data_IF_618155712303
#
_entry.id   IF_618155712303
#
_cell.length_a   1.000
_cell.length_b   1.000
_cell.length_c   1.000
_cell.angle_alpha   90.00
_cell.angle_beta   90.00
_cell.angle_gamma   90.00
#
_symmetry.space_group_name_H-M   'P 1'
#
loop_
_entity.id
_entity.type
_entity.pdbx_description
1 polymer ?
#
# COMPACT_ATOMS: atom_id res chain seq x y z
N UNK A 1 -2.43 14.19 -66.54
CA UNK A 1 -2.32 12.50 -66.00
C UNK A 1 -2.86 12.22 -64.95
N UNK A 2 -3.80 11.41 -65.47
CA UNK A 2 -4.90 10.61 -64.54
C UNK A 2 -4.12 9.94 -63.40
N UNK A 3 -4.01 9.70 -62.05
CA UNK A 3 -3.47 8.97 -61.36
C UNK A 3 -4.66 7.98 -61.27
N UNK A 4 -4.23 6.67 -61.75
CA UNK A 4 -5.21 5.46 -61.01
C UNK A 4 -5.64 4.70 -59.43
N UNK A 5 -6.53 5.44 -59.06
CA UNK A 5 -6.40 5.58 -58.09
C UNK A 5 -6.96 3.89 -57.82
N UNK A 6 -5.85 3.06 -57.33
CA UNK A 6 -5.69 1.45 -56.69
C UNK A 6 -6.73 1.55 -55.15
N UNK A 7 -7.77 0.99 -55.65
CA UNK A 7 -8.83 1.35 -54.57
C UNK A 7 -8.28 -0.83 -53.56
N UNK A 8 -8.72 -0.07 -52.48
CA UNK A 8 -8.49 -1.23 -51.60
C UNK A 8 -9.64 -2.88 -51.33
N UNK A 9 -8.70 -3.98 -52.16
CA UNK A 9 -9.66 -4.66 -52.16
C UNK A 9 -10.30 -5.60 -50.26
N UNK A 10 -11.25 -5.98 -50.98
CA UNK A 10 -12.09 -6.71 -49.42
C UNK A 10 -11.19 -8.21 -48.85
N UNK A 11 -10.59 -8.68 -50.02
CA UNK A 11 -9.68 -9.60 -49.54
C UNK A 11 -8.75 -9.26 -48.96
N UNK A 12 -7.85 -8.54 -49.04
CA UNK A 12 -6.79 -7.43 -48.82
C UNK A 12 -7.53 -7.12 -47.11
N UNK A 13 -7.80 -6.52 -46.87
CA UNK A 13 -9.12 -6.59 -45.40
C UNK A 13 -9.11 -7.52 -44.46
N UNK A 14 -9.86 -8.39 -45.66
CA UNK A 14 -10.14 -9.85 -44.50
C UNK A 14 -8.33 -10.47 -44.05
N UNK A 15 -7.12 -10.79 -44.77
CA UNK A 15 -6.13 -10.82 -44.03
C UNK A 15 -5.60 -10.35 -43.07
N UNK A 16 -5.83 -8.86 -43.28
CA UNK A 16 -5.25 -7.97 -42.45
C UNK A 16 -5.47 -8.19 -40.95
N UNK A 17 -6.97 -8.41 -41.22
CA UNK A 17 -7.78 -8.34 -39.85
C UNK A 17 -7.23 -9.66 -39.27
N UNK A 18 -7.39 -11.19 -40.07
CA UNK A 18 -7.11 -12.27 -39.82
C UNK A 18 -5.51 -12.36 -39.10
N UNK A 19 -4.34 -11.04 -39.11
CA UNK A 19 -3.30 -11.39 -39.04
C UNK A 19 -3.50 -10.91 -37.30
N UNK A 20 -4.06 -9.83 -37.55
CA UNK A 20 -3.71 -8.62 -35.98
C UNK A 20 -5.12 -9.70 -35.08
N UNK A 21 -5.91 -10.59 -35.64
CA UNK A 21 -6.56 -11.43 -34.34
C UNK A 21 -5.74 -12.60 -33.97
N UNK A 22 -4.67 -13.06 -34.62
CA UNK A 22 -3.98 -14.03 -33.94
C UNK A 22 -2.43 -13.43 -33.47
N UNK A 23 -1.90 -12.53 -33.08
CA UNK A 23 -1.33 -11.09 -32.73
C UNK A 23 -1.91 -10.85 -31.34
N UNK A 24 -3.35 -10.48 -31.56
CA UNK A 24 -3.85 -10.30 -30.63
C UNK A 24 -3.97 -11.01 -29.35
N UNK A 25 -4.79 -12.22 -29.65
CA UNK A 25 -4.63 -13.75 -28.92
C UNK A 25 -3.47 -13.73 -28.02
N UNK A 26 -2.47 -14.23 -28.66
CA UNK A 26 -1.20 -14.08 -27.95
C UNK A 26 -0.44 -12.97 -27.07
N UNK A 27 -0.94 -11.25 -27.86
CA UNK A 27 -0.34 -10.48 -26.83
C UNK A 27 -1.32 -10.00 -25.86
N UNK A 28 -2.58 -10.34 -25.83
CA UNK A 28 -3.21 -9.62 -24.68
C UNK A 28 -3.32 -9.85 -23.75
N UNK A 29 -3.39 -11.74 -23.89
CA UNK A 29 -2.88 -12.38 -22.01
C UNK A 29 -1.74 -12.25 -21.29
N UNK A 30 -0.38 -12.21 -22.58
CA UNK A 30 1.05 -12.27 -21.93
C UNK A 30 0.78 -10.09 -21.22
N UNK A 31 0.11 -9.32 -21.83
CA UNK A 31 0.25 -8.01 -21.55
C UNK A 31 -0.12 -7.85 -20.56
N UNK A 32 -1.43 -8.72 -19.39
CA UNK A 32 -2.20 -8.42 -18.78
C UNK A 32 -1.31 -9.17 -17.62
N UNK A 33 -0.76 -10.58 -17.49
CA UNK A 33 0.35 -11.59 -16.59
C UNK A 33 1.28 -10.01 -16.44
N UNK A 34 2.12 -9.58 -17.63
CA UNK A 34 3.21 -8.62 -17.22
C UNK A 34 2.44 -7.16 -16.85
N UNK A 35 1.51 -6.66 -16.38
CA UNK A 35 0.67 -5.92 -15.76
C UNK A 35 0.68 -6.08 -14.58
N UNK A 36 -0.05 -7.37 -14.11
CA UNK A 36 0.07 -7.70 -12.62
C UNK A 36 1.15 -7.70 -12.30
N UNK A 37 2.12 -8.69 -13.13
CA UNK A 37 3.55 -8.74 -11.87
C UNK A 37 4.78 -7.31 -12.20
N UNK A 38 4.18 -6.43 -12.70
CA UNK A 38 4.53 -5.22 -12.66
C UNK A 38 3.95 -3.87 -11.29
N UNK A 39 2.63 -4.24 -11.33
CA UNK A 39 1.98 -3.88 -10.45
C UNK A 39 2.59 -4.34 -8.99
N UNK A 40 2.54 -5.75 -8.94
CA UNK A 40 3.22 -6.53 -7.52
C UNK A 40 4.81 -6.22 -7.05
N UNK A 41 5.29 -5.84 -8.36
CA UNK A 41 7.07 -5.07 -8.36
C UNK A 41 6.67 -3.90 -7.50
N UNK A 42 5.78 -2.98 -7.79
CA UNK A 42 5.74 -1.77 -7.62
C UNK A 42 5.26 -1.43 -6.48
N UNK A 43 3.89 -2.24 -6.14
CA UNK A 43 3.58 -2.70 -4.65
C UNK A 43 4.41 -2.89 -3.32
N UNK A 44 5.81 -3.83 -3.76
CA UNK A 44 6.79 -4.32 -3.15
C UNK A 44 7.63 -3.28 -2.81
N UNK A 45 8.04 -2.45 -3.95
CA UNK A 45 8.93 -1.12 -4.03
C UNK A 45 8.23 -0.18 -2.94
N UNK A 46 6.89 -0.22 -3.32
CA UNK A 46 6.11 1.04 -2.26
C UNK A 46 6.36 0.69 -1.03
N UNK A 47 5.96 -0.51 -0.35
CA UNK A 47 6.17 -0.76 0.88
C UNK A 47 7.96 -0.81 1.67
N UNK A 48 8.81 -0.97 0.12
CA UNK A 48 10.31 -0.53 1.32
C UNK A 48 10.32 0.62 1.49
N UNK A 49 9.74 1.92 -0.17
CA UNK A 49 9.92 3.20 0.44
C UNK A 49 8.75 3.34 1.84
N UNK A 50 8.08 2.84 2.00
CA UNK A 50 7.33 3.59 3.39
C UNK A 50 8.32 3.05 4.59
N UNK A 51 8.99 1.71 4.66
CA UNK A 51 9.54 1.59 5.37
C UNK A 51 10.74 2.65 5.94
N UNK A 52 11.55 2.58 4.63
CA UNK A 52 12.48 3.80 4.98
C UNK A 52 11.85 5.62 4.96
N UNK A 53 10.89 5.56 4.81
CA UNK A 53 9.93 6.72 4.89
C UNK A 53 9.95 6.87 6.58
N UNK A 54 9.24 6.00 7.47
CA UNK A 54 9.17 5.62 8.33
C UNK A 54 9.99 5.91 9.57
N UNK A 55 11.14 5.30 9.15
CA UNK A 55 12.36 4.73 9.92
C UNK A 55 13.25 6.65 9.26
N UNK A 56 13.04 7.68 8.73
CA UNK A 56 13.22 8.79 8.33
C UNK A 56 12.71 9.24 9.40
N UNK A 57 11.19 9.53 9.25
CA UNK A 57 10.25 10.32 9.90
C UNK A 57 10.24 10.08 11.57
N UNK A 58 10.82 9.09 11.83
CA UNK A 58 11.28 8.76 13.53
C UNK A 58 12.32 9.44 14.08
N UNK A 59 13.19 8.88 12.89
CA UNK A 59 14.57 9.25 13.46
C UNK A 59 15.18 11.05 13.53
N UNK A 60 14.56 11.62 12.47
CA UNK A 60 14.26 12.89 12.68
C UNK A 60 13.37 13.79 13.87
N UNK A 61 12.48 12.78 14.61
CA UNK A 61 11.98 13.59 15.22
C UNK A 61 10.86 14.64 15.14
N UNK A 62 10.34 14.05 13.98
CA UNK A 62 9.63 15.04 12.97
C UNK A 62 8.45 15.42 14.03
N UNK A 63 7.99 14.36 14.82
CA UNK A 63 6.49 14.05 15.32
C UNK A 63 7.38 14.05 17.06
N UNK A 64 6.93 14.32 17.99
CA UNK A 64 6.92 13.96 19.64
C UNK A 64 5.97 14.28 20.50
N UNK A 65 5.09 13.27 20.41
CA UNK A 65 3.39 14.22 20.98
C UNK A 65 3.32 14.44 21.96
N UNK A 66 3.91 13.62 22.97
CA UNK A 66 4.50 13.21 24.58
C UNK A 66 5.29 14.33 25.23
N UNK A 67 6.79 14.79 24.36
CA UNK A 67 7.23 15.51 24.77
C UNK A 67 8.64 14.81 25.58
N UNK A 68 8.89 13.71 25.39
CA UNK A 68 9.53 12.61 25.72
C UNK A 68 10.96 12.36 25.00
N UNK A 69 11.29 12.99 24.02
CA UNK A 69 12.31 13.00 23.15
C UNK A 69 12.57 12.00 22.23
N UNK A 70 11.81 11.41 22.05
CA UNK A 70 11.76 9.93 20.73
C UNK A 70 10.88 10.29 19.99
N UNK A 71 11.04 9.69 18.48
CA UNK A 71 10.11 9.99 17.43
C UNK A 71 9.43 9.31 17.54
N UNK A 72 8.15 9.35 17.10
CA UNK A 72 6.91 8.54 16.52
C UNK A 72 6.98 8.23 15.09
N UNK A 73 6.14 7.10 14.67
CA UNK A 73 6.04 6.65 13.36
C UNK A 73 4.61 7.70 12.77
N UNK A 74 4.55 7.68 11.57
CA UNK A 74 3.55 8.69 10.68
C UNK A 74 2.23 7.89 10.12
N UNK A 75 1.44 8.76 9.73
CA UNK A 75 0.66 8.38 8.34
C UNK A 75 0.59 8.88 7.06
N UNK A 76 0.17 8.72 6.07
CA UNK A 76 0.46 8.61 4.60
C UNK A 76 -0.12 10.33 4.69
N UNK A 77 -0.70 11.20 5.71
CA UNK A 77 -0.85 13.18 5.42
C UNK A 77 0.72 13.43 5.72
N UNK A 78 1.02 12.83 7.00
CA UNK A 78 1.94 13.53 7.51
C UNK A 78 3.59 13.20 6.93
N UNK A 79 3.57 11.72 6.95
CA UNK A 79 4.85 11.59 5.34
C UNK A 79 5.00 12.60 4.10
N UNK A 80 3.89 13.09 3.95
CA UNK A 80 3.86 13.29 2.44
C UNK A 80 3.66 15.06 2.83
N UNK A 81 3.83 15.77 3.42
CA UNK A 81 3.65 16.88 4.13
C UNK A 81 1.90 17.64 3.50
N UNK A 82 1.00 16.66 3.23
CA UNK A 82 -0.16 17.05 3.72
C UNK A 82 -0.87 17.59 4.66
N UNK A 83 -0.35 17.23 5.77
CA UNK A 83 -0.93 17.53 7.53
C UNK A 83 0.07 18.31 7.98
N UNK A 84 -0.20 19.27 8.68
CA UNK A 84 0.52 19.94 9.56
C UNK A 84 0.61 19.00 10.95
N UNK A 85 1.78 19.06 11.80
CA UNK A 85 2.41 17.65 12.45
C UNK A 85 1.75 17.62 14.26
N UNK A 86 0.89 18.83 14.46
CA UNK A 86 0.26 19.10 15.33
C UNK A 86 -0.64 18.88 15.69
N UNK A 87 -1.16 18.23 14.96
CA UNK A 87 -2.67 17.82 14.92
C UNK A 87 -3.36 16.87 15.51
N UNK A 88 -2.60 15.60 16.27
CA UNK A 88 -2.44 14.50 17.06
C UNK A 88 -2.92 15.32 18.53
N UNK A 89 -3.17 14.28 19.49
CA UNK A 89 -4.20 14.80 20.66
C UNK A 89 -3.58 15.50 22.17
N UNK A 90 -1.79 14.97 21.77
CA UNK A 90 -1.16 16.20 22.48
C UNK A 90 -0.37 17.09 21.94
N UNK A 91 -0.66 17.65 20.53
CA UNK A 91 -0.57 19.03 19.62
C UNK A 91 0.82 19.19 20.32
N UNK A 92 2.00 18.67 20.20
CA UNK A 92 3.32 18.57 20.37
C UNK A 92 4.40 18.97 19.26
N UNK A 93 3.64 17.99 18.15
CA UNK A 93 4.45 18.34 16.67
C UNK A 93 4.36 19.81 16.13
N UNK A 94 5.27 20.03 14.80
CA UNK A 94 5.32 21.08 14.06
C UNK A 94 4.09 21.58 14.06
N UNK A 95 3.52 22.78 14.01
CA UNK A 95 2.08 23.45 13.50
C UNK A 95 2.29 24.04 11.91
N UNK A 96 2.92 23.18 11.34
CA UNK A 96 3.54 23.26 9.90
C UNK A 96 3.56 21.63 9.02
N UNK A 97 3.47 21.85 8.13
CA UNK A 97 3.70 20.72 7.56
C UNK A 97 4.80 19.84 7.15
N UNK A 98 5.57 19.08 6.78
CA UNK A 98 6.69 18.38 6.53
C UNK A 98 7.28 19.09 5.35
N UNK A 99 8.37 19.77 5.40
CA UNK A 99 9.16 20.74 4.63
C UNK A 99 10.94 20.30 4.54
N UNK A 100 11.56 19.63 3.15
CA UNK A 100 10.64 18.96 2.07
C UNK A 100 9.98 17.58 2.88
N UNK A 101 8.54 16.73 1.90
CA UNK A 101 7.94 15.95 2.43
C UNK A 101 8.72 14.51 1.81
N UNK A 102 8.65 13.74 2.79
CA UNK A 102 9.31 12.18 2.93
C UNK A 102 8.84 11.29 2.04
N UNK A 103 7.74 11.57 1.00
CA UNK A 103 7.05 10.95 0.95
C UNK A 103 6.32 11.67 -0.49
N UNK A 104 6.40 11.39 -1.36
CA UNK A 104 5.73 12.33 -3.14
C UNK A 104 4.09 12.17 -2.66
N UNK A 105 3.82 13.06 -4.28
CA UNK A 105 1.85 13.30 -3.34
C UNK A 105 1.29 12.68 -4.30
N UNK A 106 1.64 11.64 -4.64
CA UNK A 106 0.38 10.52 -4.68
C UNK A 106 -0.02 9.99 -3.44
N UNK A 107 0.76 10.13 -2.41
CA UNK A 107 0.45 9.46 -0.86
C UNK A 107 -0.46 10.68 -0.04
N UNK A 108 -0.52 11.75 -0.74
CA UNK A 108 -1.32 12.81 -0.33
C UNK A 108 -2.94 12.37 -0.28
N UNK A 109 -3.31 11.70 -1.38
CA UNK A 109 -4.80 11.59 -1.92
C UNK A 109 -5.52 10.21 -1.00
N UNK A 110 -5.29 10.04 0.44
CA UNK A 110 -5.67 9.39 1.34
C UNK A 110 -7.76 9.21 0.87
N UNK A 111 -8.21 7.98 0.74
CA UNK A 111 -9.42 7.77 0.52
C UNK A 111 -10.78 8.09 1.87
N UNK A 112 -11.89 7.75 1.50
CA UNK A 112 -12.98 7.47 2.27
C UNK A 112 -12.55 6.86 3.79
N UNK A 113 -11.41 5.90 3.25
CA UNK A 113 -11.15 4.35 4.37
C UNK A 113 -9.88 4.53 4.95
N UNK A 114 -9.10 5.09 4.40
CA UNK A 114 -7.58 5.48 5.31
C UNK A 114 -6.80 5.07 3.78
N UNK A 115 -7.06 4.70 2.65
CA UNK A 115 -6.28 3.81 1.73
C UNK A 115 -5.70 5.18 0.54
N UNK A 116 -4.35 4.78 0.30
CA UNK A 116 -3.83 5.04 -0.73
C UNK A 116 -3.83 4.28 -1.99
N UNK A 117 -4.23 4.67 -3.06
CA UNK A 117 -4.41 3.82 -4.39
C UNK A 117 -2.84 4.30 -5.39
N UNK A 118 -1.76 3.37 -5.59
CA UNK A 118 -1.14 3.11 -6.56
C UNK A 118 -0.77 2.25 -7.43
N UNK A 119 -0.54 2.44 -8.92
CA UNK A 119 -0.53 1.46 -9.63
C UNK A 119 -1.06 0.13 -9.02
N UNK A 120 -2.77 -0.02 -9.20
CA UNK A 120 -3.31 -0.88 -8.89
C UNK A 120 -3.62 -1.70 -7.49
N UNK A 121 -3.38 -1.24 -6.81
CA UNK A 121 -2.97 -1.45 -5.72
C UNK A 121 -3.43 -0.36 -4.59
N UNK A 122 -3.92 -1.16 -3.15
CA UNK A 122 -4.41 0.31 -2.15
C UNK A 122 -3.25 -0.18 -1.34
N UNK A 123 -2.99 0.74 -0.57
CA UNK A 123 -2.05 0.87 0.59
C UNK A 123 -2.72 1.83 1.37
N UNK A 124 -2.53 0.73 3.03
CA UNK A 124 -3.01 1.57 4.23
C UNK A 124 -1.75 1.32 5.63
N UNK A 125 -1.67 2.47 6.42
CA UNK A 125 -0.92 2.39 7.43
C UNK A 125 -1.69 2.01 8.45
N UNK A 126 -1.38 1.64 9.87
CA UNK A 126 -1.90 1.48 10.94
C UNK A 126 -0.96 1.97 11.98
N UNK A 127 -1.52 2.62 12.67
CA UNK A 127 -0.65 3.39 14.28
C UNK A 127 -1.18 2.84 15.42
N UNK A 128 -0.82 2.07 16.20
CA UNK A 128 -1.35 1.48 17.55
C UNK A 128 -2.16 2.66 18.39
N UNK A 129 -3.43 2.31 18.54
CA UNK A 129 -3.73 3.13 20.34
C UNK A 129 -3.29 2.15 21.52
N UNK A 130 -3.32 3.15 22.58
CA UNK A 130 -3.03 2.55 24.15
C UNK A 130 -3.00 1.07 25.03
N UNK A 131 -3.78 0.63 23.62
CA UNK A 131 -4.25 -1.24 24.39
C UNK A 131 -3.61 -1.68 22.85
N UNK A 132 -2.59 -1.31 22.21
CA UNK A 132 -1.92 -1.99 21.09
C UNK A 132 -2.21 -2.67 19.78
N UNK A 133 -3.78 -2.02 19.66
CA UNK A 133 -4.54 -2.26 18.73
C UNK A 133 -4.54 -1.07 17.64
N UNK A 134 -4.08 -1.77 16.42
CA UNK A 134 -3.96 -1.08 14.75
C UNK A 134 -4.69 -0.24 14.57
N UNK A 135 -5.09 1.26 14.61
CA UNK A 135 -6.35 2.02 13.89
C UNK A 135 -5.62 2.82 12.44
N UNK A 136 -6.50 2.07 12.12
CA UNK A 136 -6.35 3.10 10.89
C UNK A 136 -6.17 4.88 10.41
N UNK A 137 -4.96 5.49 8.93
CA UNK A 137 -5.38 6.94 8.89
C UNK A 137 -6.78 6.57 8.90
N UNK A 138 -7.37 7.84 9.39
CA UNK A 138 -8.28 8.57 8.65
C UNK A 138 -8.59 8.86 7.39
N UNK A 139 -10.17 9.00 7.00
CA UNK A 139 -9.98 9.84 5.78
C UNK A 139 -9.80 11.05 5.76
N UNK A 140 -8.96 11.68 4.26
CA UNK A 140 -8.37 12.78 3.84
C UNK A 140 -6.63 12.83 4.84
N UNK A 141 -6.13 11.55 5.04
CA UNK A 141 -4.86 11.71 5.87
C UNK A 141 -4.47 11.72 7.38
N UNK A 142 -5.70 13.06 7.57
CA UNK A 142 -5.92 13.29 9.51
C UNK A 142 -5.56 12.57 10.61
N UNK A 143 -4.41 13.12 10.99
CA UNK A 143 -3.83 11.84 12.43
C UNK A 143 -5.30 11.83 13.42
N UNK A 144 -5.87 10.81 13.73
CA UNK A 144 -6.32 9.73 14.47
C UNK A 144 -5.71 9.92 15.73
N UNK A 145 -7.36 10.98 16.82
CA UNK A 145 -7.08 10.72 18.12
C UNK A 145 -6.94 9.69 19.34
N UNK A 146 -7.36 8.12 18.18
CA UNK A 146 -6.93 7.31 19.00
C UNK A 146 -5.54 7.17 19.19
N UNK A 147 -4.57 7.47 18.29
CA UNK A 147 -3.32 6.75 18.48
C UNK A 147 -2.46 7.16 19.57
N UNK A 148 -1.77 6.16 20.30
CA UNK A 148 -1.38 6.41 21.64
C UNK A 148 0.72 6.56 21.07
N UNK A 149 0.84 7.88 21.91
CA UNK A 149 2.39 8.23 21.57
C UNK A 149 3.50 7.14 21.65
N UNK A 150 3.49 6.33 23.24
CA UNK A 150 4.32 5.48 23.24
C UNK A 150 4.37 4.73 22.29
N UNK A 151 3.00 4.15 21.70
CA UNK A 151 3.27 2.85 21.26
C UNK A 151 3.74 3.02 19.84
N UNK A 152 3.27 4.73 19.74
CA UNK A 152 3.68 4.99 18.12
C UNK A 152 4.87 5.06 17.56
N UNK A 153 5.94 5.02 19.11
CA UNK A 153 7.58 5.16 18.67
C UNK A 153 8.01 3.29 18.75
N UNK A 154 7.35 2.46 18.83
CA UNK A 154 7.92 1.32 18.57
C UNK A 154 6.39 0.18 17.30
N UNK A 155 5.55 0.61 17.35
CA UNK A 155 5.11 0.19 16.39
C UNK A 155 4.26 0.59 15.35
N UNK A 156 4.41 -0.04 14.22
CA UNK A 156 3.41 0.55 12.52
C UNK A 156 3.23 -0.89 11.93
N UNK A 157 2.27 -0.59 11.23
CA UNK A 157 2.25 -1.47 10.36
C UNK A 157 1.61 -1.31 8.84
N UNK A 158 1.88 -1.41 7.68
CA UNK A 158 1.16 -1.01 6.51
C UNK A 158 0.85 -2.71 5.79
N UNK A 159 -0.30 -2.35 4.90
CA UNK A 159 -0.51 -3.38 4.42
C UNK A 159 -0.54 -3.01 2.42
N UNK A 160 -0.47 -3.70 1.50
CA UNK A 160 -0.55 -3.87 0.61
C UNK A 160 -1.66 -4.78 -0.12
N UNK A 161 -2.70 -4.30 -0.82
CA UNK A 161 -3.21 -5.25 -1.85
C UNK A 161 -3.96 -4.86 -3.04
N UNK A 162 -4.59 -5.69 -3.89
CA UNK A 162 -5.12 -5.23 -5.34
C UNK A 162 -6.11 -5.03 -5.32
N UNK A 163 -6.19 -2.96 -6.22
CA UNK A 163 -7.84 -3.03 -5.86
C UNK A 163 -8.56 -3.67 -6.71
N UNK A 164 -8.48 -4.72 -7.57
CA UNK A 164 -9.04 -5.77 -8.41
C UNK A 164 -8.61 -7.12 -8.40
N UNK A 165 -9.02 -7.58 -7.65
CA UNK A 165 -8.49 -9.20 -6.98
C UNK A 165 -8.53 -10.10 -8.28
N UNK A 166 -7.39 -10.69 -8.65
CA UNK A 166 -6.68 -11.50 -10.09
C UNK A 166 -7.34 -10.81 -11.05
N UNK A 167 -7.21 -9.45 -10.83
CA UNK A 167 -6.98 -8.58 -11.96
C UNK A 167 -5.91 -7.43 -12.15
N UNK A 168 -5.87 -6.56 -10.67
CA UNK A 168 -4.62 -5.82 -10.78
C UNK A 168 -3.88 -6.58 -10.09
N UNK A 169 -4.03 -7.48 -9.13
CA UNK A 169 -2.82 -8.49 -8.58
C UNK A 169 -3.14 -9.33 -7.95
N UNK A 170 -2.29 -10.85 -7.58
CA UNK A 170 -2.94 -11.81 -7.42
C UNK A 170 -2.38 -12.16 -5.89
N UNK A 171 -1.70 -11.28 -5.43
CA UNK A 171 -0.66 -10.93 -3.79
C UNK A 171 -1.54 -9.75 -2.95
N UNK A 172 -1.33 -10.50 -1.60
CA UNK A 172 -1.31 -8.98 -0.87
C UNK A 172 -0.01 -9.37 0.25
N UNK A 173 0.46 -7.98 0.74
CA UNK A 173 1.77 -7.57 1.29
C UNK A 173 1.61 -6.90 2.74
N UNK A 174 1.89 -7.09 2.91
CA UNK A 174 2.63 -6.51 5.01
C UNK A 174 4.03 -6.04 5.09
N UNK A 175 4.20 -5.06 5.91
CA UNK A 175 5.30 -4.95 6.20
C UNK A 175 5.12 -3.87 7.70
N UNK A 176 6.06 -4.00 8.86
CA UNK A 176 6.15 -3.76 10.17
C UNK A 176 7.21 -2.85 10.25
N UNK A 177 7.79 -2.02 11.44
CA UNK A 177 9.42 -1.63 11.68
C UNK A 177 9.93 -2.60 11.83
N UNK A 178 10.05 -3.71 11.31
CA UNK A 178 11.17 -4.71 11.22
C UNK A 178 11.46 -4.30 9.83
N UNK A 179 10.59 -3.98 9.50
CA UNK A 179 11.22 -3.90 7.54
C UNK A 179 11.13 -5.08 6.77
N UNK A 180 10.76 -6.15 7.18
CA UNK A 180 10.23 -7.79 6.66
C UNK A 180 9.37 -7.31 5.92
N UNK A 181 9.30 -7.85 4.57
CA UNK A 181 7.82 -7.81 3.56
C UNK A 181 7.58 -9.04 3.53
N UNK A 182 6.06 -9.41 3.75
CA UNK A 182 5.84 -10.84 3.81
C UNK A 182 4.64 -10.73 2.70
N UNK A 183 4.11 -11.83 2.41
CA UNK A 183 3.31 -12.43 1.28
C UNK A 183 2.27 -13.42 1.29
N UNK A 184 1.21 -13.07 1.01
CA UNK A 184 -0.08 -14.00 1.03
C UNK A 184 -0.49 -14.02 -0.97
N UNK A 185 -0.93 -15.46 -1.08
CA UNK A 185 -1.86 -15.44 -1.82
C UNK A 185 -3.13 -15.32 -2.04
N UNK A 186 -3.84 -14.93 -1.06
CA UNK A 186 -5.05 -14.45 -0.27
C UNK A 186 -6.04 -16.20 -1.30
N UNK A 187 -5.35 -17.33 -0.20
CA UNK A 187 -6.38 -18.57 -1.08
C UNK A 187 -7.68 -18.90 0.15
N UNK A 188 -7.92 -17.64 1.20
CA UNK A 188 -8.92 -18.07 2.48
C UNK A 188 -9.24 -16.84 2.03
N UNK A 189 -8.57 -15.99 2.26
CA UNK A 189 -9.44 -14.30 2.74
C UNK A 189 -9.08 -13.46 1.69
N UNK A 190 -9.81 -13.10 0.65
CA UNK A 190 -9.76 -12.69 -0.35
C UNK A 190 -10.02 -10.99 -0.11
N UNK A 191 -8.54 -9.69 -0.98
CA UNK A 191 -8.70 -8.74 -0.73
C UNK A 191 -9.11 -7.99 -1.80
N UNK A 192 -9.63 -6.71 -1.56
CA UNK A 192 -10.36 -6.14 -2.91
C UNK A 192 -10.63 -4.51 -2.14
N UNK A 193 -11.31 -4.00 -3.25
CA UNK A 193 -11.49 -2.74 -3.02
C UNK A 193 -12.73 -2.72 -1.76
N UNK A 194 -13.57 -3.71 -1.71
CA UNK A 194 -14.94 -3.78 -0.42
C UNK A 194 -14.22 -4.62 0.71
N UNK A 195 -13.26 -5.52 0.19
CA UNK A 195 -12.80 -6.18 1.60
C UNK A 195 -10.85 -5.87 2.09
N UNK A 196 -10.97 -5.16 2.57
CA UNK A 196 -9.56 -4.72 3.19
C UNK A 196 -8.81 -5.73 4.37
N UNK A 197 -7.75 -5.71 4.33
CA UNK A 197 -6.94 -6.75 5.32
C UNK A 197 -7.20 -6.00 6.43
N UNK A 198 -7.96 -6.73 7.67
CA UNK A 198 -8.11 -5.73 9.13
C UNK A 198 -6.14 -5.36 9.47
N UNK A 199 -5.92 -4.75 10.17
CA UNK A 199 -4.00 -4.96 10.90
C UNK A 199 -4.13 -5.46 11.50
N UNK A 200 -4.23 -6.61 12.43
CA UNK A 200 -3.99 -7.72 12.68
C UNK A 200 -3.79 -8.99 11.53
N UNK A 201 -4.30 -8.69 10.31
CA UNK A 201 -4.45 -9.99 9.49
C UNK A 201 -2.93 -10.97 8.84
N UNK A 202 -2.04 -9.99 9.01
CA UNK A 202 -0.87 -11.00 8.98
C UNK A 202 0.20 -11.96 10.13
N UNK A 203 -0.74 -10.85 11.04
CA UNK A 203 -0.01 -11.27 12.43
C UNK A 203 -0.75 -13.03 13.05
N UNK A 204 0.34 -12.81 14.24
CA UNK A 204 -0.90 -14.19 15.18
C UNK A 204 -0.91 -13.98 16.08
N UNK A 205 -1.60 -13.14 16.46
CA UNK A 205 -2.49 -12.38 17.50
C UNK A 205 -3.17 -10.91 17.33
N UNK A 206 -3.09 -10.50 18.67
CA UNK A 206 -4.19 -9.69 19.29
C UNK A 206 -4.26 -8.30 19.46
N UNK A 207 -2.57 -8.06 19.38
CA UNK A 207 -1.66 -6.73 19.14
C UNK A 207 -0.70 -6.62 17.95
N UNK A 208 -0.56 -4.70 18.16
CA UNK A 208 0.54 -5.30 16.78
C UNK A 208 2.25 -5.72 17.30
N UNK A 209 2.40 -5.86 18.45
CA UNK A 209 3.64 -6.39 18.75
C UNK A 209 3.41 -8.10 18.53
N UNK A 210 2.24 -8.70 18.42
CA UNK A 210 2.08 -9.79 17.68
C UNK A 210 2.92 -10.62 16.99
N UNK A 211 3.98 -11.56 16.78
CA UNK A 211 4.72 -12.26 15.92
C UNK A 211 3.75 -12.59 15.11
N UNK A 212 4.31 -12.64 13.75
CA UNK A 212 4.26 -12.78 12.60
C UNK A 212 3.63 -14.26 12.31
N UNK A 213 2.46 -13.82 11.60
CA UNK A 213 1.62 -15.30 10.83
C UNK A 213 2.30 -16.29 10.16
N UNK A 214 3.65 -16.38 10.29
CA UNK A 214 4.80 -17.37 9.23
C UNK A 214 5.45 -17.98 10.04
N UNK A 215 6.30 -18.84 9.31
CA UNK A 215 6.81 -20.43 10.12
C UNK A 215 6.57 -20.93 11.35
N UNK A 216 5.27 -21.40 11.09
CA UNK A 216 4.53 -21.94 11.76
C UNK A 216 3.57 -21.57 12.73
N UNK A 217 3.31 -20.61 12.82
CA UNK A 217 2.31 -19.20 13.75
C UNK A 217 1.24 -18.99 12.75
N UNK A 218 0.30 -19.36 12.95
CA UNK A 218 -0.98 -19.81 12.06
C UNK A 218 -1.42 -17.19 12.08
N UNK A 219 -1.98 -17.08 11.40
CA UNK A 219 -2.32 -15.61 10.65
C UNK A 219 -3.22 -15.52 11.26
N UNK A 220 -4.08 -14.05 11.86
CA UNK A 220 -5.34 -13.94 12.09
C UNK A 220 -6.41 -14.20 10.79
N UNK A 221 -5.98 -13.59 9.77
CA UNK A 221 -6.57 -13.58 8.54
C UNK A 221 -6.90 -14.94 8.17
N UNK A 222 -6.51 -16.02 8.37
CA UNK A 222 -6.58 -17.84 8.07
C UNK A 222 -5.67 -17.53 6.98
N UNK A 223 -5.03 -16.71 6.13
CA UNK A 223 -4.50 -17.17 4.75
C UNK A 223 -2.84 -17.54 5.58
N UNK A 224 -2.03 -17.98 4.59
CA UNK A 224 -0.78 -18.28 4.53
C UNK A 224 0.09 -17.58 4.33
N UNK A 225 0.51 -16.89 5.12
CA UNK A 225 1.84 -15.48 4.93
C UNK A 225 3.14 -16.53 4.88
N UNK A 226 4.04 -15.74 3.69
CA UNK A 226 5.56 -15.96 3.58
C UNK A 226 6.31 -15.00 3.69
N UNK A 227 7.44 -14.88 4.15
CA UNK A 227 8.17 -13.95 3.65
C UNK A 227 9.00 -13.33 1.89
N UNK A 228 8.66 -13.00 1.69
CA UNK A 228 9.17 -12.51 0.35
C UNK A 228 10.95 -12.11 0.11
N UNK A 229 11.17 -13.49 -0.48
CA UNK A 229 12.82 -13.77 -0.94
C UNK A 229 13.47 -12.73 -2.00
#
# INVERSE_FOLDING_TARGET
MTRKQQGFTLIELMIVIAIIAIIAAIAVPNLLSSRVAANESNAISTLRNLVSAQAQFQSTSAMDDDLDGTGEYGCFGELSGDQDLDQRVGGAGLAAPLDPPILGATFQNVDGNGRVNKSGYFFQIFLPDAAGTGVAEPAGGVPSAAWDADNCEIFWAAYGWPVGERTTGNRAFFTNQRGEIIQTKMDVLLYNNASAPVWNAALGGALMGSPLGINGTAATDGNAWTAIQ
#
